data_IF_350013407511
#
_entry.id   IF_350013407511
#
_cell.length_a   1.000
_cell.length_b   1.000
_cell.length_c   1.000
_cell.angle_alpha   90.00
_cell.angle_beta   90.00
_cell.angle_gamma   90.00
#
_symmetry.space_group_name_H-M   'P 1'
#
loop_
_entity.id
_entity.type
_entity.pdbx_description
1 polymer ?
#
# COMPACT_ATOMS: atom_id res chain seq x y z
N UNK A 1 -23.36 -16.21 -16.48
CA UNK A 1 -22.71 -16.55 -15.18
C UNK A 1 -21.29 -17.11 -15.83
N UNK A 2 -20.94 -17.78 -16.50
CA UNK A 2 -19.51 -18.74 -16.55
C UNK A 2 -18.25 -17.70 -17.05
N UNK A 3 -18.98 -16.57 -17.92
CA UNK A 3 -18.26 -15.99 -18.96
C UNK A 3 -17.72 -14.68 -17.94
N UNK A 4 -18.57 -14.08 -16.82
CA UNK A 4 -18.32 -12.79 -16.36
C UNK A 4 -17.37 -13.08 -15.06
N UNK A 5 -17.25 -14.94 -14.49
CA UNK A 5 -16.28 -15.05 -13.32
C UNK A 5 -15.22 -14.92 -14.16
N UNK A 6 -14.65 -15.62 -15.35
CA UNK A 6 -13.50 -16.18 -16.43
C UNK A 6 -13.13 -15.02 -16.47
N UNK A 7 -13.85 -13.52 -16.97
CA UNK A 7 -13.83 -12.37 -17.20
C UNK A 7 -12.62 -11.90 -15.79
N UNK A 8 -13.77 -11.85 -14.77
CA UNK A 8 -13.27 -11.27 -13.64
C UNK A 8 -11.75 -11.91 -12.98
N UNK A 9 -11.52 -13.23 -13.27
CA UNK A 9 -10.26 -13.95 -12.63
C UNK A 9 -9.25 -13.13 -13.45
N UNK A 10 -9.79 -13.20 -15.32
CA UNK A 10 -8.59 -13.01 -16.06
C UNK A 10 -7.78 -11.21 -15.49
N UNK A 11 -9.00 -10.46 -15.16
CA UNK A 11 -8.57 -9.10 -14.65
C UNK A 11 -7.93 -9.10 -13.61
N UNK A 12 -8.15 -9.96 -12.17
CA UNK A 12 -7.47 -10.67 -11.43
C UNK A 12 -5.70 -11.05 -11.56
N UNK A 13 -5.93 -11.53 -12.44
CA UNK A 13 -4.47 -12.12 -12.66
C UNK A 13 -3.58 -10.97 -13.37
N UNK A 14 -3.83 -10.79 -14.63
CA UNK A 14 -3.75 -8.90 -15.31
C UNK A 14 -3.33 -8.24 -14.11
N UNK A 15 -4.06 -8.18 -13.42
CA UNK A 15 -3.44 -7.30 -11.67
C UNK A 15 -2.69 -7.65 -11.17
N UNK A 16 -2.09 -9.02 -10.93
CA UNK A 16 -1.19 -9.37 -9.92
C UNK A 16 0.16 -9.14 -11.12
N UNK A 17 -0.20 -9.76 -12.01
CA UNK A 17 1.06 -9.53 -13.00
C UNK A 17 1.92 -7.94 -13.32
N UNK A 18 0.60 -6.90 -13.65
CA UNK A 18 0.88 -5.74 -13.65
C UNK A 18 1.62 -5.37 -12.37
N UNK A 19 1.04 -5.63 -11.06
CA UNK A 19 1.52 -4.99 -9.58
C UNK A 19 3.18 -5.98 -9.80
N UNK A 20 3.29 -7.08 -9.31
CA UNK A 20 4.70 -7.45 -9.27
C UNK A 20 5.35 -7.21 -10.31
N UNK A 21 5.59 -6.50 -11.73
CA UNK A 21 5.78 -5.83 -12.44
C UNK A 21 6.59 -5.01 -11.95
N UNK A 22 5.45 -3.77 -12.03
CA UNK A 22 5.49 -2.48 -10.82
C UNK A 22 6.44 -2.28 -9.74
N UNK A 23 6.31 -3.65 -9.12
CA UNK A 23 6.65 -3.23 -7.82
C UNK A 23 8.42 -3.05 -7.77
N UNK A 24 9.10 -3.56 -8.31
CA UNK A 24 10.51 -2.89 -7.92
C UNK A 24 10.60 -1.28 -8.16
N UNK A 25 10.27 -1.25 -9.73
CA UNK A 25 9.86 0.13 -9.33
C UNK A 25 9.14 1.19 -8.87
N UNK A 26 8.00 1.13 -8.24
CA UNK A 26 7.32 1.52 -7.14
C UNK A 26 7.91 1.48 -5.64
N UNK A 27 9.18 0.47 -5.27
CA UNK A 27 9.95 0.10 -4.15
C UNK A 27 11.50 1.38 -4.61
N UNK A 28 11.72 1.39 -5.79
CA UNK A 28 13.03 2.43 -5.24
C UNK A 28 12.53 3.67 -5.76
N UNK A 29 11.48 4.39 -6.22
CA UNK A 29 10.88 5.10 -6.00
C UNK A 29 10.50 5.46 -4.41
N UNK A 30 9.58 4.58 -3.73
CA UNK A 30 9.20 5.60 -2.54
C UNK A 30 10.73 5.25 -1.63
N UNK A 31 11.88 4.50 -1.98
CA UNK A 31 13.10 4.21 -0.61
C UNK A 31 14.11 5.11 -1.63
N UNK A 32 14.24 5.26 -2.41
CA UNK A 32 15.47 6.03 -2.89
C UNK A 32 15.31 7.42 -3.58
N UNK A 33 14.32 7.59 -4.59
CA UNK A 33 13.94 8.42 -5.24
C UNK A 33 14.02 9.93 -3.99
N UNK A 34 13.34 9.47 -2.59
CA UNK A 34 13.24 11.02 -1.63
C UNK A 34 14.84 11.55 -1.41
N UNK A 35 15.96 10.22 -1.31
CA UNK A 35 17.48 9.94 -0.87
C UNK A 35 18.06 10.91 -2.43
N UNK A 36 17.63 10.63 -3.42
CA UNK A 36 17.79 10.98 -4.64
C UNK A 36 17.94 12.94 -4.85
N UNK A 37 16.75 13.14 -4.64
CA UNK A 37 16.23 14.39 -4.41
C UNK A 37 17.02 15.15 -3.14
N UNK A 38 17.04 14.56 -2.34
CA UNK A 38 18.00 15.25 -1.17
C UNK A 38 19.67 15.50 -1.96
N UNK A 39 19.65 15.15 -3.10
CA UNK A 39 21.02 14.76 -3.96
C UNK A 39 22.23 14.34 -3.01
N UNK A 40 21.86 13.33 -2.45
CA UNK A 40 22.16 11.51 -1.89
C UNK A 40 22.65 11.03 -2.81
N UNK A 41 23.69 9.77 -2.99
CA UNK A 41 24.44 8.99 -4.08
C UNK A 41 22.98 7.85 -3.55
N UNK A 42 22.12 7.29 -4.83
CA UNK A 42 21.10 6.09 -4.48
C UNK A 42 21.84 4.55 -5.55
N UNK A 43 21.46 3.67 -5.00
CA UNK A 43 21.66 2.76 -5.82
C UNK A 43 20.67 2.45 -7.36
N UNK A 44 21.13 2.58 -7.93
CA UNK A 44 20.34 1.88 -9.18
C UNK A 44 19.51 1.01 -9.09
N UNK A 45 18.17 1.22 -10.48
CA UNK A 45 17.21 0.10 -10.25
C UNK A 45 17.79 -1.11 -10.66
N UNK A 46 17.26 -2.08 -9.44
CA UNK A 46 17.87 -3.57 -9.57
C UNK A 46 17.23 -5.21 -10.00
N UNK A 47 16.39 -4.32 -11.38
CA UNK A 47 15.34 -4.99 -11.81
C UNK A 47 16.02 -6.48 -11.81
N UNK A 48 17.03 -6.97 -12.09
CA UNK A 48 17.43 -8.19 -12.51
C UNK A 48 17.65 -9.00 -11.08
N UNK A 49 18.00 -8.21 -10.40
CA UNK A 49 17.89 -8.62 -8.67
C UNK A 49 17.01 -9.15 -8.10
N UNK A 50 15.67 -8.26 -8.40
CA UNK A 50 14.29 -8.68 -7.92
C UNK A 50 13.90 -9.66 -8.62
N UNK A 51 13.68 -10.27 -10.07
CA UNK A 51 13.17 -11.16 -10.62
C UNK A 51 14.58 -12.92 -10.25
N UNK A 52 16.11 -12.35 -9.58
CA UNK A 52 16.39 -13.59 -9.48
C UNK A 52 15.65 -13.84 -8.37
N UNK A 53 15.77 -12.86 -7.32
CA UNK A 53 15.01 -13.10 -6.09
C UNK A 53 14.08 -14.22 -5.90
N UNK A 54 12.86 -13.68 -7.14
CA UNK A 54 11.34 -14.39 -6.90
C UNK A 54 12.31 -16.07 -7.63
N UNK A 55 12.48 -16.24 -8.38
CA UNK A 55 13.64 -17.74 -8.71
C UNK A 55 14.14 -17.97 -7.46
N UNK A 56 14.81 -17.60 -6.83
CA UNK A 56 15.12 -18.16 -5.45
C UNK A 56 14.02 -18.52 -4.49
N UNK A 57 13.01 -17.63 -4.48
CA UNK A 57 12.19 -18.22 -3.15
C UNK A 57 11.21 -18.99 -3.70
N UNK A 58 11.44 -19.91 -4.56
CA UNK A 58 10.56 -21.11 -5.21
C UNK A 58 11.78 -22.11 -4.68
N UNK A 59 13.12 -22.33 -4.78
CA UNK A 59 13.72 -22.86 -4.13
C UNK A 59 13.87 -23.88 -2.91
N UNK A 60 13.86 -22.33 -1.66
CA UNK A 60 14.09 -22.52 -0.13
C UNK A 60 13.06 -22.42 0.11
N UNK A 61 12.67 -22.74 1.49
CA UNK A 61 11.74 -22.58 2.68
C UNK A 61 11.80 -21.23 3.37
N UNK A 62 10.38 -20.03 3.35
CA UNK A 62 10.19 -18.81 3.75
C UNK A 62 10.01 -19.60 5.02
N UNK A 63 10.24 -18.42 5.87
CA UNK A 63 9.76 -18.53 7.19
C UNK A 63 8.20 -18.14 7.42
N UNK A 64 7.36 -18.87 8.42
CA UNK A 64 5.97 -18.41 8.80
C UNK A 64 5.74 -16.98 8.54
N UNK A 65 6.87 -16.06 8.97
CA UNK A 65 6.41 -14.33 9.27
C UNK A 65 6.34 -14.25 7.95
N UNK A 66 7.37 -14.67 7.15
CA UNK A 66 7.89 -14.15 5.61
C UNK A 66 6.73 -14.49 4.53
N UNK A 67 6.33 -15.68 5.00
CA UNK A 67 5.11 -16.04 4.22
C UNK A 67 3.78 -16.11 3.89
N UNK A 68 3.65 -15.43 5.83
CA UNK A 68 2.58 -14.66 5.62
C UNK A 68 2.45 -13.15 5.51
N UNK A 69 3.46 -12.25 5.16
CA UNK A 69 3.71 -11.17 4.89
C UNK A 69 3.39 -11.25 3.82
N UNK A 70 4.18 -11.94 2.87
CA UNK A 70 3.87 -12.25 1.24
C UNK A 70 2.58 -12.66 1.05
N UNK A 71 1.65 -13.67 1.13
CA UNK A 71 -0.06 -13.90 1.16
C UNK A 71 -0.53 -12.47 1.48
N UNK A 72 -0.31 -11.64 2.63
CA UNK A 72 -1.02 -10.38 3.17
C UNK A 72 -0.95 -9.43 1.88
N UNK A 73 0.67 -9.49 1.22
CA UNK A 73 0.56 -8.80 0.11
C UNK A 73 0.72 -8.91 -1.22
N UNK A 74 -0.16 -10.59 -1.25
CA UNK A 74 -0.70 -10.75 -2.89
C UNK A 74 -2.22 -10.49 -3.05
N UNK A 75 -2.83 -11.09 -1.36
CA UNK A 75 -4.29 -11.06 -0.96
C UNK A 75 -4.84 -9.44 -1.60
N UNK A 76 -3.51 -8.48 -0.64
CA UNK A 76 -4.08 -7.06 -0.72
C UNK A 76 -3.68 -6.72 -2.37
N UNK A 77 -3.04 -6.96 -3.39
CA UNK A 77 -2.74 -6.76 -4.66
C UNK A 77 -4.09 -7.58 -4.83
N UNK A 78 -4.35 -8.80 -4.89
CA UNK A 78 -5.78 -8.96 -5.84
C UNK A 78 -6.94 -8.45 -5.46
N UNK A 79 -7.10 -7.57 -4.01
CA UNK A 79 -8.30 -7.28 -3.57
C UNK A 79 -8.41 -5.96 -4.38
N UNK A 80 -7.00 -5.02 -4.21
CA UNK A 80 -7.45 -3.79 -4.63
C UNK A 80 -7.88 -3.05 -6.41
N UNK A 81 -8.69 -2.02 -5.98
CA UNK A 81 -9.64 -1.85 -7.62
C UNK A 81 -8.00 -0.89 -8.44
N UNK A 82 -7.21 -1.33 -8.14
CA UNK A 82 -6.20 -0.17 -9.05
C UNK A 82 -6.33 -0.27 -10.13
N UNK A 83 -6.89 -1.33 -11.02
CA UNK A 83 -6.79 -0.78 -12.52
C UNK A 83 -8.60 -1.17 -12.71
N UNK A 84 -9.69 -1.91 -11.89
CA UNK A 84 -10.95 -2.09 -12.34
C UNK A 84 -11.26 -2.64 -11.11
N UNK A 85 -12.27 -1.67 -10.92
CA UNK A 85 -13.47 -1.89 -9.66
C UNK A 85 -13.86 -3.71 -9.51
N UNK A 86 -14.22 -4.48 -10.77
CA UNK A 86 -14.47 -5.57 -11.23
C UNK A 86 -13.70 -6.58 -11.38
N UNK A 87 -13.13 -6.65 -9.87
CA UNK A 87 -12.05 -7.81 -10.00
C UNK A 87 -13.11 -9.42 -9.28
N UNK A 88 -12.43 -10.08 -8.82
CA UNK A 88 -13.01 -11.85 -8.07
C UNK A 88 -13.03 -11.29 -6.50
N UNK A 89 -12.31 -10.68 -5.82
CA UNK A 89 -11.96 -10.37 -4.23
C UNK A 89 -12.91 -8.58 -4.21
N UNK A 90 -13.37 -8.14 -5.09
CA UNK A 90 -14.15 -6.95 -4.56
C UNK A 90 -14.27 -6.86 -3.54
N UNK A 91 -15.33 -7.79 -3.04
CA UNK A 91 -15.83 -8.12 -1.92
C UNK A 91 -15.11 -8.01 -0.16
N UNK A 92 -13.63 -8.16 -0.62
CA UNK A 92 -12.51 -8.15 0.02
C UNK A 92 -11.66 -6.76 -0.06
N UNK A 93 -12.23 -6.01 -0.58
CA UNK A 93 -11.74 -4.98 -0.96
C UNK A 93 -12.17 -3.44 -0.19
N UNK A 94 -12.56 -3.94 1.16
CA UNK A 94 -12.52 -3.25 2.42
C UNK A 94 -11.27 -1.97 3.06
N UNK A 95 -11.27 -1.42 2.76
CA UNK A 95 -9.95 -0.21 3.13
C UNK A 95 -9.60 -0.69 4.34
N UNK A 96 -10.59 -0.97 5.41
CA UNK A 96 -10.19 -1.32 7.49
C UNK A 96 -9.74 -2.82 7.17
N UNK A 97 -10.77 -3.80 6.82
CA UNK A 97 -10.06 -5.26 6.55
C UNK A 97 -8.31 -5.08 5.86
N UNK A 98 -8.08 -4.79 4.53
CA UNK A 98 -7.02 -4.70 3.54
C UNK A 98 -5.78 -3.72 4.63
N UNK A 99 -6.02 -2.93 4.89
CA UNK A 99 -5.85 -2.49 5.87
C UNK A 99 -4.74 -2.83 7.19
N UNK A 100 -5.83 -3.84 7.54
CA UNK A 100 -5.38 -4.32 8.91
C UNK A 100 -4.82 -5.87 8.67
N UNK A 101 -5.06 -6.00 7.81
CA UNK A 101 -3.84 -7.14 7.39
C UNK A 101 -2.77 -6.62 6.63
N UNK A 102 -2.38 -5.51 6.07
CA UNK A 102 -0.69 -5.12 5.65
C UNK A 102 -0.45 -4.81 6.93
N UNK A 103 -1.00 -4.00 7.89
CA UNK A 103 -0.49 -3.71 9.11
C UNK A 103 0.27 -4.95 9.83
N UNK A 104 -1.01 -6.28 10.11
CA UNK A 104 -0.32 -7.31 10.62
C UNK A 104 1.25 -7.76 9.85
N UNK A 105 0.96 -7.73 8.23
CA UNK A 105 1.94 -8.14 7.75
C UNK A 105 3.45 -7.02 7.91
N UNK A 106 3.56 -6.00 8.35
CA UNK A 106 4.14 -4.90 8.60
C UNK A 106 4.45 -5.25 9.90
N UNK A 107 4.19 -5.61 10.82
CA UNK A 107 4.49 -6.48 12.21
C UNK A 107 5.10 -7.51 11.91
N UNK A 108 4.55 -8.06 11.41
CA UNK A 108 5.04 -10.07 11.28
C UNK A 108 6.71 -9.93 10.58
N UNK A 109 7.17 -8.99 9.37
CA UNK A 109 8.51 -8.35 8.85
C UNK A 109 8.96 -7.95 9.89
N UNK A 110 8.81 -6.98 10.95
CA UNK A 110 9.18 -6.50 12.24
C UNK A 110 9.68 -6.89 13.14
N UNK A 111 8.37 -8.02 13.75
CA UNK A 111 8.98 -8.89 14.70
C UNK A 111 10.44 -10.09 14.21
N UNK A 112 10.26 -10.68 13.50
CA UNK A 112 11.12 -11.57 12.80
C UNK A 112 12.28 -11.34 13.13
N UNK A 113 12.79 -9.96 13.25
CA UNK A 113 14.34 -9.23 13.90
C UNK A 113 14.69 -9.36 14.98
N UNK A 114 13.10 -9.66 15.75
CA UNK A 114 13.61 -9.98 16.98
C UNK A 114 14.07 -11.60 17.88
N UNK A 115 13.27 -12.26 16.88
CA UNK A 115 13.50 -14.16 17.02
C UNK A 115 15.06 -14.23 16.59
N UNK A 116 15.61 -13.62 15.92
CA UNK A 116 16.82 -13.97 14.88
C UNK A 116 18.07 -13.43 16.28
N UNK A 117 17.65 -12.93 17.28
CA UNK A 117 18.67 -12.63 18.43
C UNK A 117 18.37 -11.27 18.88
N UNK A 118 17.54 -11.03 19.25
CA UNK A 118 17.17 -9.64 20.04
C UNK A 118 17.87 -8.65 19.93
N UNK A 119 18.50 -7.41 19.73
CA UNK A 119 19.23 -6.07 20.21
C UNK A 119 18.15 -5.42 20.93
N UNK A 120 18.32 -4.68 21.53
CA UNK A 120 18.11 -3.65 21.84
C UNK A 120 17.21 -2.57 21.18
N UNK A 121 17.76 -2.29 20.12
CA UNK A 121 17.55 -1.70 18.97
C UNK A 121 15.98 -1.57 18.11
N UNK A 122 15.89 -3.29 18.41
CA UNK A 122 15.12 -4.13 17.58
C UNK A 122 13.96 -3.42 18.47
N UNK A 123 13.62 -3.98 19.52
CA UNK A 123 12.81 -3.54 20.75
C UNK A 123 11.98 -2.28 20.73
N UNK A 124 12.84 -1.49 19.99
CA UNK A 124 12.75 0.03 20.36
C UNK A 124 11.79 0.12 19.02
N UNK A 125 12.55 0.01 17.99
CA UNK A 125 11.74 -0.22 16.38
C UNK A 125 10.52 -0.74 16.28
N UNK A 126 10.41 -1.57 17.09
CA UNK A 126 8.56 -2.77 17.45
C UNK A 126 7.78 -1.99 18.17
N UNK A 127 8.46 -1.20 18.76
CA UNK A 127 7.42 -0.85 19.89
C UNK A 127 6.91 0.59 19.38
N UNK A 128 7.99 1.45 18.21
CA UNK A 128 7.51 2.69 17.50
C UNK A 128 6.54 2.13 16.45
N UNK A 129 7.08 0.49 15.61
CA UNK A 129 5.89 0.27 14.87
C UNK A 129 4.62 0.30 15.23
N UNK A 130 4.57 -0.60 16.68
CA UNK A 130 3.20 -0.46 16.93
C UNK A 130 2.68 0.41 17.49
N UNK A 131 2.96 1.75 17.89
CA UNK A 131 2.38 2.43 18.22
C UNK A 131 1.61 3.40 16.86
N UNK A 132 2.54 3.43 15.42
CA UNK A 132 2.39 4.05 14.19
C UNK A 132 0.81 2.78 14.00
N UNK A 133 1.43 1.44 13.59
CA UNK A 133 0.09 0.58 13.29
C UNK A 133 -1.32 0.98 14.16
N UNK A 134 -1.44 1.18 15.61
CA UNK A 134 -2.05 2.08 16.42
C UNK A 134 -2.95 2.74 15.94
N UNK A 135 -1.93 3.61 15.42
CA UNK A 135 -2.51 5.55 14.66
C UNK A 135 -3.16 5.05 13.49
N UNK A 136 -2.59 4.21 12.63
CA UNK A 136 -2.91 3.92 11.82
C UNK A 136 -4.34 3.17 11.62
N UNK A 137 -4.64 2.27 12.02
CA UNK A 137 -5.91 1.58 12.52
C UNK A 137 -6.82 2.75 13.09
N UNK A 138 -6.91 3.74 13.56
CA UNK A 138 -7.52 4.71 14.06
C UNK A 138 -7.86 5.30 12.77
N UNK A 139 -6.88 5.97 11.90
CA UNK A 139 -7.17 6.63 10.74
C UNK A 139 -7.78 5.60 9.78
N UNK A 140 -7.61 4.45 9.68
CA UNK A 140 -8.25 3.44 8.72
C UNK A 140 -10.12 3.31 9.32
N UNK A 141 -9.83 3.29 10.63
CA UNK A 141 -11.48 3.06 11.12
C UNK A 141 -12.11 4.29 10.50
N UNK A 142 -11.09 5.66 10.72
CA UNK A 142 -11.93 6.90 9.92
C UNK A 142 -12.31 6.83 8.96
N UNK A 143 -11.86 6.01 7.97
CA UNK A 143 -11.82 5.96 6.18
C UNK A 143 -13.32 5.40 6.04
N UNK A 144 -13.35 3.81 7.21
CA UNK A 144 -14.78 3.43 7.09
C UNK A 144 -16.02 4.16 7.33
N UNK A 145 -15.47 4.41 8.18
CA UNK A 145 -17.01 5.77 8.81
C UNK A 145 -16.99 6.91 7.84
N UNK A 146 -16.16 7.56 7.04
CA UNK A 146 -16.66 8.74 5.96
C UNK A 146 -17.31 8.12 4.48
N UNK A 147 -16.50 6.42 4.51
CA UNK A 147 -17.18 5.68 3.43
C UNK A 147 -18.80 5.29 3.72
N UNK A 148 -19.32 4.70 4.91
CA UNK A 148 -20.41 4.75 5.84
C UNK A 148 -21.27 6.37 5.38
N UNK A 149 -20.59 7.25 5.71
CA UNK A 149 -21.35 8.49 5.74
C UNK A 149 -21.46 9.04 4.38
N UNK A 150 -20.86 8.33 3.40
CA UNK A 150 -21.35 9.69 1.87
C UNK A 150 -21.76 8.15 1.34
N UNK A 151 -21.56 7.14 1.19
CA UNK A 151 -22.45 6.25 0.76
C UNK A 151 -22.80 5.02 0.92
N UNK A 152 -24.23 4.87 1.62
CA UNK A 152 -24.72 3.74 2.44
C UNK A 152 -25.46 2.99 2.06
N UNK A 153 -24.83 1.93 2.17
CA UNK A 153 -24.24 0.56 1.62
C UNK A 153 -23.79 -0.02 0.10
N UNK A 154 -22.95 0.84 0.35
CA UNK A 154 -21.48 0.48 -0.45
C UNK A 154 -20.56 -0.85 0.35
N UNK A 155 -20.55 -1.54 -0.33
CA UNK A 155 -19.66 -2.56 0.52
C UNK A 155 -18.62 -2.61 -0.09
N UNK A 156 -17.73 -1.66 0.64
CA UNK A 156 -15.78 -1.32 0.61
C UNK A 156 -15.71 -0.46 -0.23
N UNK A 157 -14.30 -0.24 -1.07
CA UNK A 157 -13.90 0.60 -2.07
C UNK A 157 -14.27 0.57 -3.46
N UNK A 158 -14.84 -1.06 -3.48
CA UNK A 158 -15.17 -0.89 -4.94
C UNK A 158 -17.17 -0.07 -5.76
N UNK A 159 -17.42 -0.76 -3.69
CA UNK A 159 -18.90 -0.03 -4.10
C UNK A 159 -19.05 1.60 -4.20
N UNK A 160 -17.73 1.92 -3.62
CA UNK A 160 -17.63 3.79 -3.15
C UNK A 160 -17.03 3.91 -4.69
N UNK A 161 -16.26 3.31 -5.14
CA UNK A 161 -16.22 3.97 -6.23
C UNK A 161 -17.44 3.83 -7.71
N UNK A 162 -17.82 3.13 -7.85
CA UNK A 162 -18.75 2.56 -8.62
C UNK A 162 -19.95 3.64 -8.01
N UNK A 163 -20.28 4.06 -6.67
CA UNK A 163 -20.81 5.33 -6.32
C UNK A 163 -20.75 6.79 -6.66
N UNK A 164 -19.19 6.83 -6.64
CA UNK A 164 -18.43 8.00 -7.19
C UNK A 164 -18.87 8.71 -8.61
N UNK A 165 -18.79 7.56 -9.60
CA UNK A 165 -18.70 7.78 -10.72
C UNK A 165 -20.32 7.91 -11.32
N UNK A 166 -21.31 7.92 -10.42
CA UNK A 166 -23.02 7.96 -10.64
C UNK A 166 -23.03 9.59 -10.09
N UNK A 167 -22.53 9.69 -9.20
CA UNK A 167 -22.47 11.06 -8.16
C UNK A 167 -21.75 11.79 -7.37
N UNK A 168 -20.61 12.78 -8.17
CA UNK A 168 -19.55 13.25 -8.02
C UNK A 168 -19.43 13.78 -6.52
N UNK A 169 -19.20 13.68 -5.29
CA UNK A 169 -19.00 13.96 -4.24
C UNK A 169 -17.83 14.88 -3.72
N UNK A 170 -17.63 15.68 -4.16
CA UNK A 170 -15.92 16.59 -4.04
C UNK A 170 -15.67 16.74 -2.47
N UNK A 171 -16.57 17.04 -1.79
CA UNK A 171 -16.07 17.04 -0.43
C UNK A 171 -15.40 15.77 0.37
N UNK A 172 -16.20 14.64 -0.03
CA UNK A 172 -15.75 13.17 0.38
C UNK A 172 -14.21 12.67 -0.28
N UNK A 173 -14.11 13.23 -1.49
CA UNK A 173 -12.52 12.76 -2.34
C UNK A 173 -11.90 13.87 -1.36
N UNK A 174 -12.30 14.79 -1.40
CA UNK A 174 -10.62 15.80 -0.68
C UNK A 174 -10.55 15.16 0.47
N UNK A 175 -11.22 14.53 1.40
CA UNK A 175 -11.59 14.47 2.99
C UNK A 175 -10.67 12.67 2.73
N UNK A 176 -11.12 12.05 1.93
CA UNK A 176 -10.36 10.52 1.63
C UNK A 176 -8.96 11.09 1.27
N UNK A 177 -8.47 12.12 0.52
CA UNK A 177 -7.42 12.58 -0.31
C UNK A 177 -6.66 12.84 1.05
N UNK A 178 -7.52 13.33 2.32
CA UNK A 178 -6.47 13.71 3.92
C UNK A 178 -6.55 12.80 4.30
N UNK A 179 -7.32 11.88 4.31
CA UNK A 179 -6.65 10.52 5.11
C UNK A 179 -5.75 9.85 4.95
N UNK A 180 -5.88 9.32 3.46
CA UNK A 180 -4.54 9.08 2.54
C UNK A 180 -3.11 9.33 3.22
N UNK A 181 -3.21 10.86 2.99
CA UNK A 181 -2.28 11.77 3.51
C UNK A 181 -1.82 10.96 4.89
N UNK A 182 -2.77 11.34 5.44
CA UNK A 182 -2.58 11.09 7.72
C UNK A 182 -1.90 9.53 7.41
N UNK A 183 -2.64 8.94 6.96
CA UNK A 183 -2.09 6.95 6.67
C UNK A 183 -0.72 6.88 6.11
N UNK A 184 -0.30 7.75 5.36
CA UNK A 184 1.26 7.68 4.66
C UNK A 184 1.78 8.76 5.71
N UNK A 185 1.81 9.59 6.86
CA UNK A 185 2.54 10.26 7.29
C UNK A 185 2.60 9.05 8.92
N UNK A 186 1.46 8.37 9.02
CA UNK A 186 1.26 7.17 10.19
C UNK A 186 2.21 6.32 9.87
N UNK A 187 2.30 5.63 8.55
CA UNK A 187 2.76 4.79 8.34
C UNK A 187 3.54 4.67 6.94
N UNK A 188 4.96 5.39 7.20
CA UNK A 188 5.63 5.17 6.09
C UNK A 188 6.21 4.00 5.48
N UNK A 189 6.54 3.52 4.52
CA UNK A 189 7.33 2.68 3.87
C UNK A 189 8.57 2.02 4.81
N UNK A 190 8.45 0.35 5.38
CA UNK A 190 9.22 -0.11 5.74
C UNK A 190 10.75 0.29 5.71
N UNK A 191 11.42 0.17 6.52
CA UNK A 191 13.15 0.60 6.45
C UNK A 191 13.40 -1.38 6.98
N UNK A 192 14.01 -1.53 5.88
CA UNK A 192 14.97 -2.81 6.15
C UNK A 192 15.57 -2.83 7.04
N UNK A 193 15.48 -3.32 8.23
CA UNK A 193 16.69 -3.47 9.50
C UNK A 193 18.08 -3.65 9.14
N UNK A 194 19.00 -3.27 9.23
CA UNK A 194 20.46 -4.21 8.26
C UNK A 194 20.59 -4.77 9.44
N UNK A 195 21.19 -6.06 8.96
CA UNK A 195 21.48 -7.10 9.59
C UNK A 195 22.29 -6.80 10.24
N UNK A 196 22.14 -7.50 11.68
CA UNK A 196 22.74 -7.82 13.47
C UNK A 196 23.89 -8.42 12.63
N UNK A 197 25.06 -8.63 13.47
CA UNK A 197 26.61 -9.10 13.23
C UNK A 197 26.72 -10.52 12.74
N UNK A 198 25.46 -11.38 12.54
CA UNK A 198 25.54 -12.68 11.72
C UNK A 198 26.02 -12.52 10.32
N UNK A 199 27.06 -11.68 9.79
CA UNK A 199 27.66 -11.30 8.68
C UNK A 199 29.47 -11.85 8.92
N UNK A 200 29.57 -12.15 10.37
CA UNK A 200 30.86 -12.58 10.52
C UNK A 200 30.60 -14.54 10.61
N UNK A 201 29.33 -15.01 10.74
CA UNK A 201 29.13 -16.53 10.78
C UNK A 201 28.25 -17.13 9.64
N UNK A 202 28.83 -17.84 8.50
CA UNK A 202 28.33 -18.23 7.11
C UNK A 202 26.91 -17.54 6.58
N UNK A 203 28.06 -16.78 5.98
CA UNK A 203 27.81 -15.56 5.36
C UNK A 203 26.74 -15.65 4.04
N UNK A 204 25.72 -16.67 3.86
CA UNK A 204 25.14 -17.21 2.25
C UNK A 204 23.80 -16.93 2.43
N UNK A 205 23.55 -18.29 3.93
CA UNK A 205 21.87 -17.96 4.25
C UNK A 205 21.29 -16.87 4.89
N UNK A 206 22.10 -16.15 5.75
CA UNK A 206 21.63 -14.41 6.39
C UNK A 206 21.53 -13.92 5.12
N UNK A 207 22.68 -13.71 4.60
CA UNK A 207 22.26 -12.77 3.37
C UNK A 207 21.28 -13.24 2.62
N UNK A 208 20.34 -14.01 1.84
CA UNK A 208 19.32 -15.04 1.48
C UNK A 208 18.18 -14.29 2.61
N UNK A 209 18.37 -14.68 3.71
CA UNK A 209 17.01 -14.30 4.48
C UNK A 209 16.71 -12.54 4.64
N UNK A 210 17.90 -12.21 4.66
CA UNK A 210 17.72 -10.50 4.45
C UNK A 210 17.41 -9.94 3.03
N UNK A 211 18.06 -10.31 2.00
CA UNK A 211 17.46 -10.22 0.90
C UNK A 211 16.06 -10.64 0.69
N UNK A 212 15.74 -11.31 0.98
CA UNK A 212 13.80 -12.00 1.18
C UNK A 212 13.32 -11.04 1.58
N UNK A 213 13.04 -10.43 2.66
CA UNK A 213 12.81 -10.06 3.87
C UNK A 213 12.48 -8.63 3.01
N UNK A 214 13.64 -7.90 2.28
CA UNK A 214 13.17 -6.88 1.25
C UNK A 214 12.61 -6.72 0.23
N UNK A 215 12.65 -7.92 -0.39
CA UNK A 215 11.95 -8.21 -1.37
C UNK A 215 10.43 -8.31 -1.09
N UNK A 216 10.04 -8.99 -0.05
CA UNK A 216 8.70 -8.86 0.37
C UNK A 216 8.20 -8.03 1.02
N UNK A 217 9.09 -6.93 1.75
CA UNK A 217 8.70 -5.47 2.14
C UNK A 217 8.48 -4.71 0.93
N UNK A 218 9.45 -4.72 -0.15
CA UNK A 218 8.92 -4.22 -0.88
C UNK A 218 7.42 -4.47 -2.02
N UNK A 219 7.16 -5.75 -1.90
CA UNK A 219 6.08 -5.65 -1.99
C UNK A 219 4.50 -4.88 -0.95
N UNK A 220 4.79 -5.36 -0.18
CA UNK A 220 4.24 -5.05 1.09
C UNK A 220 3.94 -3.66 1.09
N UNK A 221 5.59 -2.75 1.06
CA UNK A 221 5.03 -1.22 0.23
C UNK A 221 4.31 -1.03 -0.46
N UNK A 222 4.44 -1.42 -1.27
CA UNK A 222 4.23 -0.65 -2.71
C UNK A 222 2.69 -1.48 -2.73
N UNK A 223 1.99 -2.58 -2.22
CA UNK A 223 0.57 -2.86 -1.97
C UNK A 223 -0.14 -1.91 -0.73
N UNK A 224 0.52 -1.32 0.56
CA UNK A 224 0.07 -0.35 1.31
C UNK A 224 -0.15 1.57 0.56
N UNK A 225 1.14 1.44 -0.51
CA UNK A 225 0.69 2.32 -1.36
C UNK A 225 -0.52 2.59 -2.40
N UNK A 226 -0.60 1.31 -3.06
CA UNK A 226 -1.94 1.19 -3.45
C UNK A 226 -2.56 1.49 -3.10
N UNK A 227 -3.56 1.08 -2.01
CA UNK A 227 -4.38 1.53 -0.75
C UNK A 227 -4.48 3.01 -0.68
N UNK A 228 -3.33 3.18 -0.38
CA UNK A 228 -3.28 4.96 -0.45
C UNK A 228 -3.62 5.53 -1.68
N UNK A 229 -3.68 5.24 -2.46
CA UNK A 229 -3.72 5.77 -3.63
C UNK A 229 -5.24 5.65 -4.34
N UNK A 230 -5.92 4.41 -4.04
CA UNK A 230 -6.98 3.67 -3.82
C UNK A 230 -7.81 4.39 -2.85
N UNK A 231 -7.32 4.84 -2.27
CA UNK A 231 -8.56 5.61 -1.19
C UNK A 231 -8.09 7.13 -1.47
N UNK A 232 -7.16 7.44 -1.85
CA UNK A 232 -7.36 9.05 -1.92
C UNK A 232 -7.58 9.72 -3.24
N UNK A 233 -7.73 9.03 -4.51
CA UNK A 233 -8.06 9.11 -5.66
C UNK A 233 -9.21 8.28 -6.37
N UNK A 234 -10.24 8.07 -5.56
CA UNK A 234 -11.14 6.80 -5.91
C UNK A 234 -11.83 7.07 -7.08
N UNK A 235 -12.19 8.74 -7.28
CA UNK A 235 -12.54 8.56 -8.52
C UNK A 235 -11.98 8.21 -10.16
N UNK A 236 -10.77 8.51 -9.66
CA UNK A 236 -9.84 7.75 -10.85
C UNK A 236 -9.60 5.63 -11.14
N UNK A 237 -10.37 5.75 -10.40
CA UNK A 237 -10.65 4.37 -11.10
C UNK A 237 -11.59 4.02 -11.61
N UNK A 238 -11.03 3.35 -12.65
CA UNK A 238 -12.08 2.87 -13.93
C UNK A 238 -13.00 1.89 -13.93
N UNK A 239 -14.05 1.91 -14.65
CA UNK A 239 -14.59 0.50 -15.14
C UNK A 239 -14.23 0.24 -16.49
N UNK A 240 -14.48 -1.31 -16.36
CA UNK A 240 -13.73 -1.68 -17.97
C UNK A 240 -14.99 -1.69 -18.51
N UNK A 241 -15.40 -1.00 -19.38
CA UNK A 241 -16.70 -1.21 -20.27
C UNK A 241 -16.61 -2.22 -21.58
N UNK A 242 -15.80 -2.68 -21.62
CA UNK A 242 -15.61 -3.27 -22.96
C UNK A 242 -15.23 -2.79 -23.89
N UNK A 243 -15.04 -1.17 -24.18
CA UNK A 243 -14.92 -0.60 -24.81
C UNK A 243 -13.43 -0.07 -25.27
N UNK A 244 -12.72 -0.05 -26.17
CA UNK A 244 -11.10 -0.02 -26.15
C UNK A 244 -10.82 1.40 -25.71
N UNK A 245 -11.62 2.45 -25.52
CA UNK A 245 -11.44 3.43 -24.84
C UNK A 245 -10.87 3.53 -23.32
N UNK A 246 -11.66 2.72 -22.64
CA UNK A 246 -11.86 2.62 -21.75
C UNK A 246 -10.36 1.77 -21.25
N UNK A 247 -9.81 0.40 -22.11
CA UNK A 247 -8.47 -0.06 -21.94
C UNK A 247 -7.24 0.73 -21.98
N UNK A 248 -7.60 2.19 -22.46
CA UNK A 248 -6.43 2.88 -22.29
C UNK A 248 -6.48 3.99 -21.69
N UNK A 249 -7.81 4.46 -20.83
CA UNK A 249 -8.02 5.34 -19.95
C UNK A 249 -7.60 4.92 -18.59
N UNK A 250 -7.84 3.14 -17.79
CA UNK A 250 -7.92 2.72 -17.27
C UNK A 250 -6.07 2.68 -17.09
N UNK A 251 -5.20 2.62 -17.42
CA UNK A 251 -4.13 2.79 -17.33
C UNK A 251 -3.40 4.39 -16.79
N UNK A 252 -4.10 4.75 -18.07
CA UNK A 252 -3.85 6.10 -17.37
C UNK A 252 -4.15 6.95 -16.43
N UNK A 253 -5.69 6.92 -15.86
CA UNK A 253 -5.64 6.77 -14.51
C UNK A 253 -4.87 6.32 -13.63
N UNK A 254 -4.30 5.24 -13.64
CA UNK A 254 -3.48 4.33 -12.79
C UNK A 254 -2.08 4.93 -12.74
N UNK A 255 -1.78 5.14 -13.99
CA UNK A 255 -0.50 6.29 -14.16
C UNK A 255 -0.43 7.28 -13.22
N UNK A 256 -1.79 8.43 -13.44
CA UNK A 256 -1.73 9.55 -12.93
C UNK A 256 -2.10 9.61 -11.51
N UNK A 257 -3.16 8.57 -10.59
CA UNK A 257 -2.47 8.37 -9.45
C UNK A 257 -1.46 8.05 -8.54
N UNK A 258 -0.40 6.77 -9.49
CA UNK A 258 0.95 6.75 -8.83
C UNK A 258 1.75 7.81 -9.18
N UNK A 259 1.55 8.71 -10.06
CA UNK A 259 2.59 10.15 -10.14
C UNK A 259 1.89 10.95 -9.11
N UNK A 260 0.98 11.03 -8.87
CA UNK A 260 0.35 12.28 -8.05
C UNK A 260 0.59 11.66 -6.76
N UNK A 261 0.80 10.08 -5.93
CA UNK A 261 0.50 9.56 -4.88
C UNK A 261 2.16 9.80 -4.35
N UNK A 262 3.01 8.98 -5.71
CA UNK A 262 4.61 9.50 -5.45
C UNK A 262 4.91 10.59 -5.30
N UNK A 263 4.42 11.90 -5.84
CA UNK A 263 5.02 13.05 -5.62
C UNK A 263 4.37 13.87 -4.30
N UNK A 264 3.44 13.30 -3.65
CA UNK A 264 3.18 13.75 -2.14
C UNK A 264 4.06 12.72 -1.14
N UNK A 265 3.96 11.55 -1.23
CA UNK A 265 4.92 10.31 -0.51
C UNK A 265 6.28 11.04 -0.10
N UNK A 266 7.26 11.62 -1.72
CA UNK A 266 8.02 11.89 -1.92
C UNK A 266 8.36 13.38 -0.89
N UNK A 267 7.32 14.23 -1.68
CA UNK A 267 7.43 15.61 -0.93
C UNK A 267 7.40 15.69 0.67
N UNK A 268 6.53 14.68 1.38
CA UNK A 268 6.25 14.37 2.58
C UNK A 268 7.45 13.89 3.46
N UNK A 269 8.13 12.92 2.98
CA UNK A 269 9.50 12.52 2.92
C UNK A 269 10.76 13.39 3.54
N UNK A 270 11.11 14.10 1.80
CA UNK A 270 12.14 15.56 1.75
C UNK A 270 11.49 16.44 2.92
N UNK A 271 10.36 16.81 3.00
CA UNK A 271 10.22 18.41 4.32
C UNK A 271 10.01 17.17 5.88
N UNK A 272 10.51 15.62 5.98
CA UNK A 272 10.88 14.37 7.18
C UNK A 272 9.37 15.46 7.72
N UNK A 273 8.33 15.11 7.41
CA UNK A 273 7.38 14.68 8.34
C UNK A 273 6.95 13.48 7.98
N UNK A 274 7.17 12.30 7.93
CA UNK A 274 7.18 11.09 8.42
C UNK A 274 7.24 10.78 9.88
N UNK A 275 6.31 9.88 10.57
CA UNK A 275 6.01 9.24 11.89
C UNK A 275 5.67 11.12 12.74
N UNK A 276 5.03 12.39 11.91
CA UNK A 276 4.95 13.10 12.66
C UNK A 276 3.45 13.03 13.17
N UNK A 277 3.05 12.46 14.18
CA UNK A 277 1.40 12.05 14.95
C UNK A 277 0.31 12.69 14.84
N UNK A 278 1.18 14.29 14.89
CA UNK A 278 -0.03 15.97 14.99
C UNK A 278 0.10 15.97 13.57
N UNK A 279 0.65 15.91 12.98
CA UNK A 279 0.21 16.11 11.12
C UNK A 279 -0.37 15.23 10.74
N UNK A 280 -0.53 13.86 11.45
CA UNK A 280 -1.24 12.89 10.84
C UNK A 280 -3.17 13.30 11.35
N UNK A 281 -2.95 13.12 12.65
CA UNK A 281 -4.13 14.20 13.58
C UNK A 281 -4.69 15.39 12.97
N UNK A 282 -3.93 16.41 12.36
CA UNK A 282 -4.34 17.49 11.57
C UNK A 282 -4.94 16.80 10.21
N UNK A 283 -4.40 16.22 9.93
CA UNK A 283 -5.40 15.90 8.49
C UNK A 283 -6.40 14.95 8.51
N UNK A 284 -6.87 13.96 9.28
CA UNK A 284 -7.90 13.56 10.10
C UNK A 284 -8.96 14.57 10.74
N UNK A 285 -8.62 15.54 10.99
CA UNK A 285 -9.44 16.38 11.39
C UNK A 285 -9.71 17.47 10.70
N UNK A 286 -8.95 17.83 9.29
CA UNK A 286 -9.20 18.23 7.91
C UNK A 286 -10.29 17.48 7.50
N UNK A 287 -9.81 16.11 7.27
CA UNK A 287 -10.92 15.06 6.82
C UNK A 287 -12.11 15.10 7.01
N UNK A 288 -12.65 15.46 8.58
CA UNK A 288 -13.78 15.26 8.95
C UNK A 288 -14.26 16.87 8.71
N UNK A 289 -13.65 17.64 8.71
CA UNK A 289 -14.16 19.02 8.33
C UNK A 289 -14.64 19.20 6.92
N UNK A 290 -13.93 18.53 5.84
CA UNK A 290 -13.93 18.75 4.60
C UNK A 290 -15.59 17.64 3.95
N UNK A 291 -15.74 16.53 4.76
CA UNK A 291 -16.50 15.82 4.70
C UNK A 291 -17.85 16.80 5.36
N UNK A 292 -17.94 17.38 6.21
CA UNK A 292 -18.64 17.65 6.92
C UNK A 292 -19.40 18.85 6.29
N UNK A 293 -18.07 19.72 5.48
CA UNK A 293 -18.72 20.90 5.08
C UNK A 293 -19.22 20.21 3.43
N UNK A 294 -18.86 19.41 2.81
CA UNK A 294 -19.44 18.82 1.30
C UNK A 294 -21.08 18.65 1.86
N UNK A 295 -21.32 17.74 3.19
CA UNK A 295 -22.89 17.49 3.51
C UNK A 295 -23.71 18.81 3.61
N UNK A 296 -22.74 19.82 4.18
CA UNK A 296 -23.61 20.80 4.40
C UNK A 296 -24.08 21.62 2.93
N UNK A 297 -23.51 21.19 2.06
CA UNK A 297 -23.72 22.28 0.84
C UNK A 297 -24.26 21.05 -0.12
N UNK A 298 -24.25 20.02 -0.11
CA UNK A 298 -25.81 19.13 -0.61
C UNK A 298 -27.03 19.38 0.02
#
# INVERSE_FOLDING_TARGET
MIGHYAFAALVSFLQLAVFVFFSPVLSWCLRDAPQWLMGRAVAPLRWRGFWSGWGMMWGRRLSVLQAFTLIVALIASLSLPFLSADNLLSGLADPLVLGCLLLAGRLALTSEALWDGAQPAAVVLLRVEWRYAGLGLIILGATEALIALAAPGSDGLSGLCANLQVEPVPGLEGALACIAVALAVACPPLRPLPPGRGLERGASDVRFEVDMARHIAALLDSAWFLLLIDIGLPGLIGTFDGTFLSWCLAPAGLLARLSVGLVIVNLLRVIKQERVGRVAVLFIGMALLLALSGRAAT
#
